data_IF_662837220065
#
_entry.id   IF_662837220065
#
_cell.length_a   1.000
_cell.length_b   1.000
_cell.length_c   1.000
_cell.angle_alpha   90.00
_cell.angle_beta   90.00
_cell.angle_gamma   90.00
#
_symmetry.space_group_name_H-M   'P 1'
#
loop_
_entity.id
_entity.type
_entity.pdbx_description
1 polymer ?
#
# COMPACT_ATOMS: atom_id res chain seq x y z
N UNK A 1 -59.00 -28.45 -21.59
CA UNK A 1 -57.77 -28.94 -20.44
C UNK A 1 -56.72 -28.31 -20.56
N UNK A 2 -56.02 -26.81 -20.63
CA UNK A 2 -55.36 -26.21 -21.32
C UNK A 2 -53.96 -25.80 -20.39
N UNK A 3 -53.01 -26.29 -20.62
CA UNK A 3 -51.36 -26.56 -20.37
C UNK A 3 -51.08 -24.77 -20.77
N UNK A 4 -50.34 -24.38 -19.17
CA UNK A 4 -49.82 -23.16 -19.76
C UNK A 4 -48.39 -23.25 -19.15
N UNK A 5 -47.58 -23.47 -20.41
CA UNK A 5 -46.52 -23.71 -20.72
C UNK A 5 -45.69 -22.22 -20.03
N UNK A 6 -45.11 -22.31 -18.89
CA UNK A 6 -44.33 -20.88 -18.41
C UNK A 6 -43.25 -20.65 -18.99
N UNK A 7 -43.27 -19.43 -19.88
CA UNK A 7 -41.65 -19.19 -20.35
C UNK A 7 -40.37 -19.15 -19.19
N UNK A 8 -39.26 -20.37 -20.49
CA UNK A 8 -38.24 -20.39 -19.84
C UNK A 8 -37.31 -19.06 -19.74
N UNK A 9 -37.65 -17.67 -18.24
CA UNK A 9 -36.44 -17.12 -18.80
C UNK A 9 -34.94 -17.35 -18.36
N UNK A 10 -34.46 -17.65 -19.65
CA UNK A 10 -32.95 -17.64 -20.01
C UNK A 10 -32.25 -16.85 -19.98
N UNK A 11 -31.85 -16.06 -18.70
CA UNK A 11 -31.08 -14.45 -19.05
C UNK A 11 -29.64 -14.85 -19.25
N UNK A 12 -29.53 -14.85 -20.60
CA UNK A 12 -28.42 -15.22 -21.69
C UNK A 12 -27.95 -13.50 -21.19
N UNK A 13 -27.05 -13.63 -20.13
CA UNK A 13 -26.48 -11.70 -19.99
C UNK A 13 -25.48 -12.38 -21.03
N UNK A 14 -24.94 -11.27 -22.16
CA UNK A 14 -23.89 -11.16 -23.50
C UNK A 14 -22.68 -10.67 -22.80
N UNK A 15 -21.66 -11.26 -22.21
CA UNK A 15 -20.51 -10.80 -22.06
C UNK A 15 -19.85 -10.02 -22.94
N UNK A 16 -20.23 -9.17 -23.57
CA UNK A 16 -19.64 -8.23 -24.42
C UNK A 16 -18.96 -7.00 -23.79
N UNK A 17 -17.84 -7.28 -23.10
CA UNK A 17 -17.06 -6.34 -22.64
C UNK A 17 -16.27 -7.33 -21.64
N UNK A 18 -14.94 -7.47 -22.06
CA UNK A 18 -13.81 -8.11 -21.01
C UNK A 18 -14.26 -7.89 -19.31
N UNK A 19 -14.11 -9.33 -18.98
CA UNK A 19 -14.46 -8.83 -17.49
C UNK A 19 -13.20 -8.43 -16.66
N UNK A 20 -13.00 -7.01 -16.82
CA UNK A 20 -11.92 -6.23 -15.73
C UNK A 20 -11.79 -6.97 -14.75
N UNK A 21 -10.74 -7.57 -14.52
CA UNK A 21 -10.68 -7.49 -12.86
C UNK A 21 -10.06 -6.22 -12.31
N UNK A 22 -10.93 -5.90 -11.64
CA UNK A 22 -10.11 -4.66 -10.73
C UNK A 22 -9.72 -5.44 -9.12
N UNK A 23 -8.75 -6.07 -9.09
CA UNK A 23 -8.29 -6.65 -8.13
C UNK A 23 -7.07 -5.56 -7.51
N UNK A 24 -7.64 -4.70 -6.76
CA UNK A 24 -6.65 -3.50 -6.22
C UNK A 24 -6.14 -4.16 -5.11
N UNK A 25 -5.28 -4.70 -4.51
CA UNK A 25 -4.31 -4.86 -2.85
C UNK A 25 -4.67 -3.30 -2.53
N UNK A 26 -5.19 -3.83 -1.48
CA UNK A 26 -4.85 -2.53 -0.51
C UNK A 26 -4.36 -3.17 1.17
N UNK A 27 -3.38 -2.53 1.12
CA UNK A 27 -2.21 -2.25 2.34
C UNK A 27 -2.65 -1.05 2.92
N UNK A 28 -2.82 -1.86 4.82
CA UNK A 28 -3.57 -1.06 5.61
C UNK A 28 -1.91 -0.94 6.42
N UNK A 29 -1.73 0.30 6.23
CA UNK A 29 -0.34 0.34 7.61
C UNK A 29 -1.09 1.46 9.07
N UNK A 30 -1.46 0.43 10.19
CA UNK A 30 -1.78 1.21 11.25
C UNK A 30 -0.67 1.56 11.79
N UNK A 31 -0.79 2.92 12.89
CA UNK A 31 0.41 3.89 13.15
C UNK A 31 -0.23 4.41 14.38
N UNK A 32 0.65 4.93 15.39
CA UNK A 32 0.04 5.05 16.52
C UNK A 32 -0.08 7.07 16.05
N UNK A 33 -1.12 7.79 16.43
CA UNK A 33 -0.97 9.08 15.95
C UNK A 33 -0.21 10.02 16.50
N UNK A 34 1.09 9.89 17.11
CA UNK A 34 2.32 10.75 17.30
C UNK A 34 3.23 10.79 16.15
N UNK A 35 2.70 9.38 15.73
CA UNK A 35 3.85 8.89 14.20
C UNK A 35 3.11 9.21 12.90
N UNK A 36 1.82 9.38 13.09
CA UNK A 36 1.27 9.08 11.66
C UNK A 36 1.61 10.80 10.82
N UNK A 37 2.19 12.03 11.16
CA UNK A 37 2.78 12.64 10.11
C UNK A 37 3.96 12.09 9.81
N UNK A 38 4.94 11.85 10.10
CA UNK A 38 6.20 11.39 10.09
C UNK A 38 5.70 10.05 9.03
N UNK A 39 5.08 8.97 9.16
CA UNK A 39 4.84 8.00 8.84
C UNK A 39 4.45 8.26 7.40
N UNK A 40 3.60 9.31 7.09
CA UNK A 40 2.83 9.64 6.12
C UNK A 40 3.88 10.40 5.26
N UNK A 41 4.92 11.33 5.81
CA UNK A 41 5.57 12.21 5.25
C UNK A 41 7.22 10.89 4.71
N UNK A 42 7.06 10.37 5.09
CA UNK A 42 8.09 9.25 4.84
C UNK A 42 7.75 8.21 2.99
N UNK A 43 6.21 8.08 3.14
CA UNK A 43 5.66 7.64 1.75
C UNK A 43 5.39 8.97 1.23
N UNK A 44 5.25 9.62 1.21
CA UNK A 44 5.42 10.98 0.19
C UNK A 44 6.53 11.65 -0.22
N UNK A 45 7.70 11.85 0.82
CA UNK A 45 8.81 12.56 0.18
C UNK A 45 9.75 11.53 0.17
N UNK A 46 9.70 10.77 0.89
CA UNK A 46 10.83 9.51 0.93
C UNK A 46 11.02 8.56 -0.19
N UNK A 47 9.43 7.46 -0.45
CA UNK A 47 9.54 6.92 -0.93
C UNK A 47 8.37 7.78 -2.55
N UNK A 48 8.05 8.89 -2.32
CA UNK A 48 7.80 9.56 -3.53
C UNK A 48 6.54 8.43 -3.98
N UNK A 49 5.76 8.36 -2.96
CA UNK A 49 4.26 7.40 -3.48
C UNK A 49 3.26 8.74 -4.08
N UNK A 50 2.88 8.60 -5.04
CA UNK A 50 1.31 9.54 -5.48
C UNK A 50 0.63 9.11 -4.53
N UNK A 51 -0.17 10.78 -3.96
CA UNK A 51 -0.86 10.85 -3.06
C UNK A 51 -2.37 10.77 -3.66
N UNK A 52 -2.96 10.19 -3.24
CA UNK A 52 -4.50 9.79 -3.66
C UNK A 52 -5.50 10.63 -2.93
N UNK A 53 -6.07 10.27 -1.62
CA UNK A 53 -6.82 11.34 -1.05
C UNK A 53 -6.41 10.98 0.58
N UNK A 54 -6.74 11.90 1.17
CA UNK A 54 -7.10 12.12 3.12
C UNK A 54 -7.81 12.09 3.51
N UNK A 55 -8.05 11.93 4.65
CA UNK A 55 -9.36 12.53 5.24
C UNK A 55 -9.49 11.99 6.91
N UNK A 56 -10.74 12.06 7.30
CA UNK A 56 -10.64 11.70 8.99
C UNK A 56 -11.79 9.84 9.06
N UNK A 57 -11.84 9.51 9.88
CA UNK A 57 -12.85 8.30 9.83
C UNK A 57 -13.70 8.42 10.79
N UNK A 58 -15.04 7.82 10.99
CA UNK A 58 -15.95 8.56 11.94
C UNK A 58 -15.74 8.36 13.02
N UNK A 59 -14.35 7.34 13.47
CA UNK A 59 -13.85 7.64 14.97
C UNK A 59 -13.17 8.91 15.04
N UNK A 60 -13.00 9.87 13.96
CA UNK A 60 -11.98 11.20 14.33
C UNK A 60 -10.37 10.49 14.18
N UNK A 61 -10.24 9.73 13.56
CA UNK A 61 -8.64 9.39 13.33
C UNK A 61 -8.46 9.43 11.92
N UNK A 62 -7.00 10.69 11.38
CA UNK A 62 -6.91 10.69 10.24
C UNK A 62 -6.44 9.50 9.60
N UNK A 63 -6.67 9.97 8.66
CA UNK A 63 -6.06 8.65 7.29
C UNK A 63 -5.51 9.30 6.01
N UNK A 64 -4.12 8.56 5.57
CA UNK A 64 -3.77 8.89 4.19
C UNK A 64 -3.76 7.74 3.53
N UNK A 65 -4.44 7.99 1.70
CA UNK A 65 -4.29 7.00 1.11
C UNK A 65 -2.89 7.41 -0.04
N UNK A 66 -2.33 6.21 -0.41
CA UNK A 66 -1.21 6.19 -1.69
C UNK A 66 -2.04 5.23 -2.68
N UNK A 67 -1.42 5.94 -3.89
CA UNK A 67 -2.01 4.53 -4.98
C UNK A 67 -0.53 3.97 -5.82
N UNK A 68 -0.34 3.34 -6.59
CA UNK A 68 0.92 3.01 -7.28
C UNK A 68 0.16 1.65 -7.99
N UNK A 69 0.23 1.22 -9.29
CA UNK A 69 0.40 0.36 -10.13
C UNK A 69 -0.47 -0.75 -9.64
N UNK A 70 -1.59 -0.05 -8.74
CA UNK A 70 -3.34 -0.57 -9.09
C UNK A 70 -3.26 -1.17 -7.49
N UNK A 71 -1.98 -1.17 -6.47
CA UNK A 71 -2.06 -1.24 -4.97
C UNK A 71 -2.39 0.31 -4.63
N UNK A 72 -3.31 0.13 -3.24
CA UNK A 72 -3.07 1.01 -2.40
C UNK A 72 -3.00 1.00 -1.10
N UNK A 73 -1.75 1.94 -0.40
CA UNK A 73 -1.81 1.74 0.77
C UNK A 73 -2.19 3.14 1.39
N UNK A 74 -3.26 2.36 2.53
CA UNK A 74 -3.73 3.76 3.32
C UNK A 74 -2.91 3.76 5.11
N UNK A 75 -1.95 4.39 5.20
CA UNK A 75 -1.46 5.25 6.68
C UNK A 75 -2.91 5.35 7.49
N UNK A 76 -3.69 4.47 8.35
CA UNK A 76 -4.57 5.27 9.04
C UNK A 76 -3.92 4.61 11.00
N UNK A 77 -4.63 6.09 11.80
CA UNK A 77 -4.23 6.12 12.87
C UNK A 77 -4.94 5.12 13.77
N UNK A 78 -4.71 4.99 14.95
CA UNK A 78 -5.13 4.03 15.96
C UNK A 78 -4.75 5.23 17.16
N UNK A 79 -4.70 4.81 18.80
CA UNK A 79 -4.59 5.71 19.79
C UNK A 79 -3.87 4.39 21.15
N UNK A 80 -3.30 4.15 21.57
CA UNK A 80 -3.02 3.84 22.96
C UNK A 80 -3.45 1.96 22.32
N UNK A 81 -2.54 1.69 21.28
CA UNK A 81 -3.08 0.15 21.03
C UNK A 81 -4.49 -0.27 20.39
N UNK A 82 -4.90 1.06 20.67
CA UNK A 82 -6.68 0.58 19.71
C UNK A 82 -6.19 1.03 18.28
N UNK A 83 -6.37 0.27 17.04
CA UNK A 83 -6.83 0.33 16.11
C UNK A 83 -8.19 0.20 15.49
N UNK A 84 -8.55 1.16 14.46
CA UNK A 84 -9.88 0.79 14.59
C UNK A 84 -9.93 -0.54 13.46
N UNK A 85 -9.25 -0.96 13.57
CA UNK A 85 -9.16 -2.79 12.67
C UNK A 85 -8.64 -3.37 13.63
N UNK A 86 -9.15 -4.44 14.76
CA UNK A 86 -8.28 -5.12 15.83
C UNK A 86 -7.46 -5.96 15.03
N UNK A 87 -7.34 -6.69 13.58
CA UNK A 87 -6.89 -7.57 12.96
C UNK A 87 -5.53 -7.02 12.14
N UNK A 88 -5.72 -5.25 12.38
CA UNK A 88 -4.18 -5.12 11.84
C UNK A 88 -3.35 -4.63 12.96
N UNK A 89 -3.43 -5.41 14.40
CA UNK A 89 -1.95 -4.59 15.03
C UNK A 89 -0.72 -5.21 14.24
N UNK A 90 0.25 -3.98 14.90
CA UNK A 90 1.78 -3.79 14.18
C UNK A 90 1.70 -5.31 14.69
N UNK A 91 2.17 -6.43 14.01
CA UNK A 91 2.26 -8.04 14.29
C UNK A 91 3.81 -7.96 15.03
N UNK A 92 4.51 -6.64 14.80
CA UNK A 92 6.11 -7.16 15.06
C UNK A 92 6.97 -7.71 13.58
N UNK A 93 5.96 -8.05 12.83
CA UNK A 93 6.42 -8.39 11.25
C UNK A 93 5.49 -7.40 10.37
N UNK A 94 6.90 -6.48 10.23
CA UNK A 94 6.65 -5.54 9.30
C UNK A 94 5.94 -5.34 7.98
N UNK A 95 5.21 -4.52 7.30
CA UNK A 95 4.42 -5.00 6.19
C UNK A 95 5.32 -4.68 5.09
N UNK A 96 5.99 -6.33 4.69
CA UNK A 96 6.74 -5.99 3.33
C UNK A 96 5.83 -5.36 2.15
N UNK A 97 6.36 -3.86 1.88
CA UNK A 97 6.04 -3.59 0.85
C UNK A 97 7.50 -3.51 -0.38
N UNK A 98 7.34 -3.68 -1.16
CA UNK A 98 8.32 -3.78 -2.32
C UNK A 98 7.85 -2.80 -3.47
N UNK A 99 9.11 -1.80 -3.84
CA UNK A 99 8.54 -0.69 -4.59
C UNK A 99 9.26 -1.16 -5.79
N UNK A 100 9.25 -1.01 -7.13
CA UNK A 100 10.42 -1.24 -8.17
C UNK A 100 10.16 0.69 -8.69
N UNK A 101 11.52 0.46 -8.79
CA UNK A 101 11.98 1.71 -9.38
C UNK A 101 13.07 1.87 -10.60
N UNK A 102 13.27 2.38 -11.31
CA UNK A 102 14.30 2.66 -12.58
C UNK A 102 15.83 2.38 -12.45
N UNK A 103 15.97 3.51 -11.60
CA UNK A 103 17.34 3.71 -10.60
C UNK A 103 17.18 3.39 -9.08
N UNK A 104 17.83 2.52 -8.90
CA UNK A 104 17.73 2.33 -6.92
C UNK A 104 18.77 3.68 -6.53
N UNK A 105 19.73 4.08 -7.28
CA UNK A 105 20.84 5.36 -6.72
C UNK A 105 19.75 6.59 -7.27
N UNK A 106 19.08 7.04 -7.73
CA UNK A 106 17.98 8.01 -7.18
C UNK A 106 17.09 7.42 -6.43
N UNK A 107 16.70 6.54 -5.81
CA UNK A 107 15.55 6.02 -4.71
C UNK A 107 16.97 6.37 -3.42
N UNK A 108 17.69 5.90 -3.61
CA UNK A 108 19.21 6.37 -2.44
C UNK A 108 19.28 7.62 -2.00
N UNK A 109 19.54 8.55 -2.86
CA UNK A 109 19.81 9.62 -3.14
C UNK A 109 18.51 10.47 -1.98
N UNK A 110 17.43 10.24 -2.32
CA UNK A 110 16.09 10.98 -2.22
C UNK A 110 16.07 10.62 -0.61
N UNK A 111 16.29 9.19 -0.57
CA UNK A 111 16.12 8.58 1.43
C UNK A 111 16.92 9.09 1.99
N UNK A 112 17.99 9.71 1.44
CA UNK A 112 19.33 10.20 2.25
C UNK A 112 18.73 11.64 2.94
N UNK A 113 18.63 12.28 1.77
CA UNK A 113 17.67 13.43 1.63
C UNK A 113 16.83 13.76 2.57
N UNK A 114 15.90 12.55 3.12
CA UNK A 114 14.94 12.76 4.15
C UNK A 114 15.35 12.20 5.23
N UNK A 115 16.70 12.12 5.80
CA UNK A 115 17.58 11.46 6.23
C UNK A 115 16.61 10.00 6.60
N UNK A 116 16.38 9.16 6.13
CA UNK A 116 15.72 7.52 6.02
C UNK A 116 16.88 6.93 6.12
N UNK A 117 16.86 6.32 6.92
CA UNK A 117 18.01 5.08 7.44
C UNK A 117 17.61 3.86 6.90
N UNK A 118 18.87 3.49 5.56
CA UNK A 118 18.90 2.24 5.28
C UNK A 118 19.55 1.18 5.69
N UNK A 119 18.45 0.05 6.08
CA UNK A 119 18.74 -1.32 6.93
C UNK A 119 19.74 -1.85 6.55
N UNK A 120 19.48 -2.21 4.83
CA UNK A 120 20.28 -3.42 3.82
C UNK A 120 20.29 -3.23 2.81
N UNK A 121 21.41 -3.78 1.71
CA UNK A 121 21.66 -3.59 0.70
C UNK A 121 22.40 -4.59 0.03
N UNK A 122 21.53 -5.22 -1.11
CA UNK A 122 21.79 -6.33 -1.66
C UNK A 122 22.08 -6.32 -3.52
N UNK A 123 22.81 -6.64 -4.02
CA UNK A 123 22.97 -7.02 -5.09
C UNK A 123 22.58 -8.32 -5.38
N UNK A 124 21.94 -8.71 -6.25
CA UNK A 124 21.29 -10.11 -7.02
C UNK A 124 22.44 -10.56 -7.79
N UNK A 125 23.21 -9.72 -8.49
CA UNK A 125 23.96 -10.32 -9.11
C UNK A 125 23.38 -10.49 -10.70
N UNK A 126 22.60 -10.44 -11.26
CA UNK A 126 21.59 -10.34 -12.31
C UNK A 126 21.27 -8.75 -12.48
N UNK A 127 22.21 -7.85 -11.86
CA UNK A 127 21.91 -6.15 -12.30
C UNK A 127 20.69 -6.20 -11.30
N UNK A 128 20.34 -6.56 -10.49
CA UNK A 128 18.89 -5.73 -9.71
C UNK A 128 19.38 -5.77 -8.58
N UNK A 129 19.15 -4.62 -8.06
CA UNK A 129 19.52 -4.28 -6.63
C UNK A 129 18.21 -3.79 -5.61
N UNK A 130 18.30 -4.60 -4.43
CA UNK A 130 17.31 -4.41 -3.23
C UNK A 130 17.70 -3.14 -2.43
N UNK A 131 17.44 -2.08 -2.08
CA UNK A 131 17.35 -1.41 -0.84
C UNK A 131 16.41 -1.62 0.54
N UNK A 132 16.18 -2.16 1.63
CA UNK A 132 15.59 -2.44 2.63
C UNK A 132 15.89 -1.14 3.50
N UNK A 133 14.45 -0.27 3.84
CA UNK A 133 14.90 0.63 4.58
C UNK A 133 13.17 0.64 5.54
N UNK A 134 13.36 1.18 7.08
CA UNK A 134 12.14 1.11 7.82
C UNK A 134 11.40 2.62 7.55
N UNK A 135 10.43 2.74 8.08
CA UNK A 135 9.21 3.52 7.94
C UNK A 135 9.31 4.46 9.72
N UNK A 136 9.30 5.60 9.90
CA UNK A 136 9.27 6.19 11.34
C UNK A 136 8.27 5.03 12.40
N UNK A 137 7.50 4.17 11.98
CA UNK A 137 6.95 3.14 12.84
C UNK A 137 7.29 1.73 12.55
N UNK A 138 8.38 1.53 11.91
CA UNK A 138 9.35 0.48 12.03
C UNK A 138 8.89 -0.66 11.08
N UNK A 139 7.93 -0.17 9.96
CA UNK A 139 7.28 -0.96 9.09
C UNK A 139 8.58 -1.03 7.58
N UNK A 140 9.19 -2.39 7.79
CA UNK A 140 10.00 -2.64 6.63
C UNK A 140 9.56 -2.60 4.57
N UNK A 141 9.88 -1.54 4.33
CA UNK A 141 9.36 -1.31 2.95
C UNK A 141 10.82 -1.43 1.56
N UNK A 142 10.80 -2.65 0.83
CA UNK A 142 12.19 -2.64 -0.22
C UNK A 142 11.88 -2.09 -1.57
N UNK A 143 12.78 -1.55 -1.92
CA UNK A 143 12.86 -0.76 -3.05
C UNK A 143 13.63 -1.68 -4.08
N UNK A 144 13.35 -1.62 -4.90
CA UNK A 144 13.60 -2.78 -5.95
C UNK A 144 14.15 -2.43 -7.48
N UNK A 145 15.13 -2.10 -8.24
CA UNK A 145 15.55 -1.62 -9.32
C UNK A 145 16.87 -2.29 -10.21
N UNK A 146 17.25 -1.39 -11.22
CA UNK A 146 18.48 -1.01 -11.96
C UNK A 146 19.78 -0.34 -10.98
N UNK A 147 20.64 -0.99 -10.78
CA UNK A 147 21.89 0.31 -9.97
C UNK A 147 21.46 2.20 -10.54
#
# INVERSE_FOLDING_TARGET
MTVVKRPNVSSKIALTGGVHMIASLGILVPVEDDRFRAVVDFYRLALALPVHSEGVSAAGNPWHRFVMGGATLTVHTGSGGKFPYPEFRPTGHGIALAVEVAHVSEAVARLESCRAGILNEWDYGDGTVAISVADPAGNVCEIWGRP
#
